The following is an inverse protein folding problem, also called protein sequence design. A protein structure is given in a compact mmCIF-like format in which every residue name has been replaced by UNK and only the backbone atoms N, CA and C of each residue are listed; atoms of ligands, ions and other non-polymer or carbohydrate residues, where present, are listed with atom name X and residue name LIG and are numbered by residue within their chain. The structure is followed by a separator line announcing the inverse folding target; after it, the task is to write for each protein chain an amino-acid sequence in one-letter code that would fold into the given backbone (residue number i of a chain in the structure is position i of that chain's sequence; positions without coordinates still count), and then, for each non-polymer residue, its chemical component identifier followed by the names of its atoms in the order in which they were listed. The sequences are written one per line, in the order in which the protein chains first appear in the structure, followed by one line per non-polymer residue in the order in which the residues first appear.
data_IF_080042781840
#
_entry.id   IF_080042781840
#
_cell.length_a   1.000
_cell.length_b   1.000
_cell.length_c   1.000
_cell.angle_alpha   90.00
_cell.angle_beta   90.00
_cell.angle_gamma   90.00
#
_symmetry.space_group_name_H-M   'P 1'
#
loop_
_entity.id
_entity.type
_entity.pdbx_description
1 polymer ?
#
# COMPACT_ATOMS: atom_id res chain seq x y z
N UNK A 1 42.07 16.24 -15.46
CA UNK A 1 41.79 15.73 -13.72
C UNK A 1 40.01 15.21 -14.33
N UNK A 2 40.11 13.07 -14.20
CA UNK A 2 38.70 13.07 -14.44
C UNK A 2 38.37 13.39 -13.32
N UNK A 3 36.77 13.59 -13.24
CA UNK A 3 36.18 13.73 -11.82
C UNK A 3 35.64 12.51 -11.55
N UNK A 4 36.14 12.13 -10.48
CA UNK A 4 35.28 11.07 -9.90
C UNK A 4 34.12 10.90 -9.79
N UNK A 5 33.59 9.85 -10.26
CA UNK A 5 32.20 9.29 -10.39
C UNK A 5 31.57 9.62 -8.89
N UNK A 6 30.42 10.24 -9.09
CA UNK A 6 29.35 10.70 -8.34
C UNK A 6 29.12 9.13 -7.24
N UNK A 7 29.00 9.31 -5.81
CA UNK A 7 28.76 8.62 -5.52
C UNK A 7 27.42 7.31 -5.27
N UNK A 8 27.19 6.40 -5.72
CA UNK A 8 26.16 5.74 -5.67
C UNK A 8 25.42 6.22 -4.83
N UNK A 9 23.82 6.25 -4.57
CA UNK A 9 22.82 6.55 -4.09
C UNK A 9 22.93 5.18 -2.95
N UNK A 10 22.92 6.32 -1.29
CA UNK A 10 22.94 5.60 -0.53
C UNK A 10 21.47 4.34 -0.59
N UNK A 11 21.43 3.31 -0.11
CA UNK A 11 20.31 2.46 -0.33
C UNK A 11 18.92 2.90 0.93
N UNK A 12 18.22 3.31 0.38
CA UNK A 12 17.26 3.79 0.48
C UNK A 12 16.98 3.23 1.61
N UNK A 13 15.98 3.26 2.92
CA UNK A 13 15.55 2.40 3.68
C UNK A 13 14.40 1.39 2.83
N UNK A 14 14.20 0.23 3.57
CA UNK A 14 13.19 -0.46 2.43
C UNK A 14 11.99 0.07 2.46
N UNK A 15 11.66 0.73 1.53
CA UNK A 15 10.59 2.08 1.39
C UNK A 15 9.28 1.09 1.18
N UNK A 16 7.97 1.48 1.63
CA UNK A 16 7.18 0.40 1.67
C UNK A 16 6.03 1.48 0.92
N UNK A 17 5.12 1.44 0.25
CA UNK A 17 4.45 2.57 -0.72
C UNK A 17 3.28 1.63 -0.24
N UNK A 18 1.97 1.92 0.94
CA UNK A 18 0.91 1.41 1.08
C UNK A 18 -0.32 2.57 -0.19
N UNK A 19 -0.56 1.67 -1.63
CA UNK A 19 -1.43 2.58 -2.05
C UNK A 19 -2.87 2.18 -1.98
N UNK A 20 -3.57 3.00 -1.47
CA UNK A 20 -5.09 2.81 -1.45
C UNK A 20 -5.97 3.27 -2.52
N UNK A 21 -6.94 2.63 -2.97
CA UNK A 21 -7.84 2.80 -3.89
C UNK A 21 -9.46 2.47 -3.24
N UNK A 22 -10.07 3.82 -2.67
CA UNK A 22 -11.12 3.55 -1.83
C UNK A 22 -12.37 4.60 -3.06
N UNK A 23 -13.26 3.13 -3.30
CA UNK A 23 -14.50 3.23 -3.76
C UNK A 23 -15.73 3.66 -2.61
N UNK A 24 -17.13 3.94 -2.99
CA UNK A 24 -18.03 4.07 -2.43
C UNK A 24 -18.24 3.02 -0.99
N UNK A 25 -18.08 1.81 -1.29
CA UNK A 25 -18.34 0.37 -0.94
C UNK A 25 -17.46 0.09 -0.64
N UNK A 26 -15.89 0.04 -0.81
CA UNK A 26 -14.79 -1.07 -1.55
C UNK A 26 -13.52 -0.33 -1.17
N UNK A 27 -12.53 -0.72 -0.90
CA UNK A 27 -11.28 -0.86 -0.66
C UNK A 27 -10.01 -1.51 -0.78
N UNK A 28 -9.52 -1.18 -2.13
CA UNK A 28 -8.45 -2.01 -2.58
C UNK A 28 -7.20 -1.76 -1.91
N UNK A 29 -6.40 -2.42 -1.68
CA UNK A 29 -4.89 -1.65 -0.80
C UNK A 29 -3.82 -3.04 -1.79
N UNK A 30 -2.41 -2.41 -1.58
CA UNK A 30 -1.55 -2.75 -2.20
C UNK A 30 -0.43 -2.62 -1.77
N UNK A 31 0.37 -3.11 -1.19
CA UNK A 31 2.24 -2.76 -0.86
C UNK A 31 2.63 -2.68 -1.45
N UNK A 32 3.57 -1.89 -2.25
CA UNK A 32 4.58 -2.05 -3.27
C UNK A 32 5.79 -1.14 -2.69
N UNK A 33 7.07 -2.30 -3.51
CA UNK A 33 8.87 -1.43 -3.33
C UNK A 33 8.47 -0.43 -4.25
N UNK A 34 8.52 0.96 -4.05
CA UNK A 34 9.09 2.27 -4.90
C UNK A 34 9.99 2.23 -5.95
N UNK A 35 11.23 0.84 -5.65
CA UNK A 35 11.97 1.35 -7.02
C UNK A 35 12.02 0.10 -7.98
N UNK A 36 11.16 -0.73 -7.63
CA UNK A 36 10.83 -1.86 -8.41
C UNK A 36 9.56 -2.19 -9.23
N UNK A 37 8.85 -1.35 -8.07
CA UNK A 37 6.93 -1.24 -8.28
C UNK A 37 6.29 -2.75 -8.21
N UNK A 38 7.61 -3.80 -7.40
CA UNK A 38 6.80 -5.42 -7.19
C UNK A 38 5.80 -5.09 -6.01
N UNK A 39 4.65 -5.73 -6.00
CA UNK A 39 3.71 -5.74 -5.17
C UNK A 39 4.48 -6.52 -4.42
N UNK A 40 4.16 -6.50 -2.86
CA UNK A 40 4.67 -7.31 -1.61
C UNK A 40 3.55 -8.02 -1.04
N UNK A 41 2.07 -7.49 -1.03
CA UNK A 41 0.71 -7.61 -0.54
C UNK A 41 -0.13 -7.16 -1.49
N UNK A 42 -1.28 -7.78 -1.49
CA UNK A 42 -2.39 -7.02 -1.95
C UNK A 42 -4.22 -8.00 -1.83
N UNK A 43 -5.31 -6.63 -1.37
CA UNK A 43 -6.37 -7.30 -0.83
C UNK A 43 -7.08 -6.03 -1.18
N UNK A 44 -7.75 -6.43 -0.84
CA UNK A 44 -9.12 -5.78 -1.15
C UNK A 44 -10.63 -5.55 0.70
N UNK A 45 -11.08 -4.65 0.72
CA UNK A 45 -12.44 -4.98 1.80
C UNK A 45 -13.61 -4.25 0.93
N UNK A 46 -14.97 -5.13 1.05
CA UNK A 46 -15.69 -5.05 0.09
C UNK A 46 -16.90 -5.22 0.99
N UNK A 47 -18.12 -4.47 0.14
CA UNK A 47 -19.13 -4.40 0.95
C UNK A 47 -19.23 -3.32 2.65
N UNK A 48 -18.50 -2.18 2.14
CA UNK A 48 -18.29 -1.58 3.46
C UNK A 48 -19.59 -0.71 3.85
N UNK A 49 -20.25 -1.02 5.27
CA UNK A 49 -21.58 -0.01 5.50
C UNK A 49 -22.64 -1.54 4.94
N UNK A 50 -22.29 -2.32 4.44
CA UNK A 50 -23.76 -3.23 4.54
C UNK A 50 -23.69 -4.19 5.47
N UNK A 51 -25.01 -4.74 6.05
CA UNK A 51 -25.02 -5.74 6.76
C UNK A 51 -24.14 -6.89 6.27
N UNK A 52 -23.57 -7.41 7.34
CA UNK A 52 -22.27 -8.72 7.05
C UNK A 52 -21.49 -8.57 5.90
N UNK A 53 -21.63 -7.21 5.05
CA UNK A 53 -20.08 -6.88 5.14
C UNK A 53 -18.87 -6.74 5.81
N UNK A 54 -17.52 -6.61 4.99
CA UNK A 54 -15.88 -6.52 5.52
C UNK A 54 -16.04 -5.46 6.48
N UNK A 55 -16.23 -4.90 6.60
CA UNK A 55 -16.36 -3.54 7.26
C UNK A 55 -17.25 -2.69 7.88
N UNK A 56 -17.72 -2.20 8.83
CA UNK A 56 -18.51 -0.94 9.19
C UNK A 56 -18.47 0.16 8.11
N UNK A 57 -17.54 0.87 8.40
CA UNK A 57 -17.04 1.91 7.49
C UNK A 57 -15.59 1.67 7.05
N UNK A 58 -14.89 3.16 6.46
CA UNK A 58 -13.88 3.16 5.83
C UNK A 58 -12.74 3.11 6.71
N UNK A 59 -12.85 3.85 7.77
CA UNK A 59 -11.64 3.82 8.96
C UNK A 59 -11.52 2.30 9.10
N UNK A 60 -12.42 1.54 9.78
CA UNK A 60 -12.58 -0.29 9.88
C UNK A 60 -11.65 -0.70 8.56
N UNK A 61 -11.87 -0.42 7.36
CA UNK A 61 -11.31 -1.21 6.22
C UNK A 61 -10.06 -0.44 6.05
N UNK A 62 -9.43 0.72 6.48
CA UNK A 62 -8.12 1.02 6.42
C UNK A 62 -7.64 0.33 7.31
N UNK A 63 -8.01 -0.29 9.03
CA UNK A 63 -6.75 -1.10 9.84
C UNK A 63 -7.31 -2.41 9.21
N UNK A 64 -8.54 -2.69 9.09
CA UNK A 64 -8.09 -4.40 8.07
C UNK A 64 -7.10 -4.41 7.39
N UNK A 65 -7.12 -3.22 6.39
CA UNK A 65 -6.22 -3.45 4.94
C UNK A 65 -4.70 -3.13 5.24
N UNK A 66 -4.48 -2.62 7.02
CA UNK A 66 -2.82 -2.34 7.73
C UNK A 66 -2.49 -3.31 8.25
N UNK A 67 -3.58 -4.83 8.67
CA UNK A 67 -3.51 -5.85 9.52
C UNK A 67 -3.10 -6.78 8.58
N UNK A 68 -3.27 -6.74 6.99
CA UNK A 68 -3.02 -8.06 5.92
C UNK A 68 -2.18 -7.59 4.88
N UNK A 69 -1.12 -6.78 5.29
CA UNK A 69 0.21 -5.78 4.58
C UNK A 69 1.41 -6.40 5.12
#
# INVERSE_FOLDING_TARGET
MPSAPAPAPAPAPAASVLVLNAGSSSLKHRLVDPVTGAARASGTVERIGEPGGDAPDHESAVRIALDRV
#
